data_IF_415258257003
#
_entry.id   IF_415258257003
#
_cell.length_a   1.000
_cell.length_b   1.000
_cell.length_c   1.000
_cell.angle_alpha   90.00
_cell.angle_beta   90.00
_cell.angle_gamma   90.00
#
_symmetry.space_group_name_H-M   'P 1'
#
loop_
_entity.id
_entity.type
_entity.pdbx_description
1 polymer ?
#
# COMPACT_ATOMS: atom_id res chain seq x y z
N UNK A 1 7.87 8.14 -20.24
CA UNK A 1 6.92 7.39 -20.60
C UNK A 1 6.43 6.03 -19.21
N UNK A 2 7.25 5.59 -18.41
CA UNK A 2 6.88 4.44 -17.61
C UNK A 2 6.15 5.16 -16.28
N UNK A 3 6.87 6.60 -16.10
CA UNK A 3 6.21 6.77 -14.98
C UNK A 3 4.64 7.78 -14.97
N UNK A 4 4.35 7.67 -16.06
CA UNK A 4 2.69 8.63 -16.94
C UNK A 4 1.91 7.19 -16.73
N UNK A 5 0.60 7.63 -15.75
CA UNK A 5 -0.66 6.83 -15.52
C UNK A 5 -1.73 7.73 -16.15
N UNK A 6 -2.65 6.60 -16.64
CA UNK A 6 -3.97 7.68 -16.54
C UNK A 6 -4.73 6.58 -15.44
N UNK A 7 -5.87 7.54 -15.03
CA UNK A 7 -6.81 7.36 -13.68
C UNK A 7 -8.15 7.34 -14.22
N UNK A 8 -8.84 6.42 -13.72
CA UNK A 8 -9.63 6.20 -14.36
C UNK A 8 -10.61 6.54 -12.66
N UNK A 9 -11.74 6.99 -12.50
CA UNK A 9 -12.23 7.19 -11.44
C UNK A 9 -13.45 6.15 -11.09
N UNK A 10 -13.26 5.45 -10.20
CA UNK A 10 -14.36 4.49 -10.25
C UNK A 10 -15.46 4.82 -8.72
N UNK A 11 -16.52 4.83 -8.95
CA UNK A 11 -17.78 5.37 -8.05
C UNK A 11 -17.82 4.09 -6.96
N UNK A 12 -17.60 4.13 -5.32
CA UNK A 12 -17.43 3.38 -4.81
C UNK A 12 -18.87 3.15 -4.23
N UNK A 13 -19.53 4.51 -3.87
CA UNK A 13 -20.85 4.56 -3.12
C UNK A 13 -21.74 6.02 -3.06
N UNK A 14 -22.81 6.17 -2.91
CA UNK A 14 -23.31 7.53 -2.95
C UNK A 14 -23.81 8.27 -4.18
N UNK A 15 -23.80 9.48 -3.84
CA UNK A 15 -23.67 10.36 -5.12
C UNK A 15 -22.64 10.75 -6.05
N UNK A 16 -22.82 10.41 -7.35
CA UNK A 16 -21.97 10.39 -8.40
C UNK A 16 -20.96 11.86 -8.53
N UNK A 17 -22.44 12.75 -8.17
CA UNK A 17 -21.83 14.45 -8.17
C UNK A 17 -20.72 14.73 -7.18
N UNK A 18 -20.55 13.87 -6.56
CA UNK A 18 -19.45 14.32 -5.52
C UNK A 18 -17.91 13.14 -5.59
N UNK A 19 -17.31 13.67 -5.55
CA UNK A 19 -16.08 13.56 -6.13
C UNK A 19 -15.27 12.62 -5.17
N UNK A 20 -15.42 12.89 -4.12
CA UNK A 20 -14.94 11.78 -2.19
C UNK A 20 -15.46 10.47 -2.88
N UNK A 21 -16.57 10.11 -3.25
CA UNK A 21 -16.99 9.00 -3.95
C UNK A 21 -16.69 8.29 -4.89
N UNK A 22 -15.53 8.85 -5.26
CA UNK A 22 -14.95 8.16 -6.50
C UNK A 22 -13.61 6.97 -5.72
N UNK A 23 -13.15 6.48 -6.31
CA UNK A 23 -11.46 5.28 -6.06
C UNK A 23 -10.74 5.93 -6.99
N UNK A 24 -9.62 6.66 -7.17
CA UNK A 24 -8.64 6.62 -8.23
C UNK A 24 -8.64 5.30 -8.83
N UNK A 25 -8.41 4.84 -9.95
CA UNK A 25 -7.67 3.60 -10.42
C UNK A 25 -6.64 3.72 -11.13
N UNK A 26 -5.18 3.47 -10.89
CA UNK A 26 -4.28 3.91 -12.14
C UNK A 26 -3.82 2.67 -13.22
N UNK A 27 -4.23 3.05 -14.16
CA UNK A 27 -4.16 2.07 -15.52
C UNK A 27 -2.61 2.15 -15.35
N UNK A 28 -1.38 1.65 -15.04
CA UNK A 28 -0.13 1.10 -15.13
C UNK A 28 -0.03 0.29 -16.91
N UNK A 29 1.25 0.76 -17.29
CA UNK A 29 2.12 -0.04 -18.21
C UNK A 29 2.28 -1.59 -17.79
N UNK A 30 1.66 -2.63 -18.67
CA UNK A 30 1.60 -4.14 -18.88
C UNK A 30 3.36 -4.53 -18.17
N UNK A 31 4.17 -3.82 -19.10
CA UNK A 31 5.60 -4.18 -18.99
C UNK A 31 5.95 -3.22 -17.52
N UNK A 32 5.49 -2.06 -16.83
CA UNK A 32 6.19 -1.57 -15.49
C UNK A 32 5.39 -2.41 -14.41
N UNK A 33 3.94 -3.11 -14.90
CA UNK A 33 3.62 -4.02 -13.80
C UNK A 33 4.39 -5.74 -13.78
N UNK A 34 5.23 -5.88 -14.88
CA UNK A 34 6.50 -6.89 -14.87
C UNK A 34 7.43 -6.58 -14.17
N UNK A 35 7.81 -5.70 -14.51
CA UNK A 35 9.06 -5.10 -13.47
C UNK A 35 8.95 -5.30 -12.32
N UNK A 36 7.35 -4.40 -11.65
CA UNK A 36 7.25 -4.32 -10.39
C UNK A 36 7.13 -5.55 -9.83
N UNK A 37 6.46 -6.41 -10.54
CA UNK A 37 6.10 -7.93 -9.82
C UNK A 37 7.67 -8.54 -9.28
N UNK A 38 8.85 -8.95 -10.27
CA UNK A 38 10.02 -9.09 -10.36
C UNK A 38 10.14 -8.31 -8.91
N UNK A 39 10.96 -7.27 -8.51
CA UNK A 39 10.61 -6.38 -7.31
C UNK A 39 10.03 -6.73 -6.32
N UNK A 40 9.08 -6.87 -6.29
CA UNK A 40 7.89 -6.93 -5.28
C UNK A 40 8.86 -8.54 -4.62
N UNK A 41 8.69 -9.76 -5.63
CA UNK A 41 9.35 -10.79 -4.90
C UNK A 41 10.19 -10.76 -4.24
N UNK A 42 11.43 -9.85 -5.14
CA UNK A 42 13.02 -9.89 -4.12
C UNK A 42 12.64 -9.04 -2.96
N UNK A 43 11.83 -7.77 -2.50
CA UNK A 43 11.67 -7.12 -1.49
C UNK A 43 10.98 -8.71 -0.82
N UNK A 44 9.61 -8.85 -1.07
CA UNK A 44 8.99 -9.88 -0.33
C UNK A 44 9.79 -10.81 0.35
N UNK A 45 10.80 -11.61 -0.54
CA UNK A 45 11.39 -12.49 0.30
C UNK A 45 12.64 -11.99 1.28
N UNK A 46 13.28 -10.81 0.69
CA UNK A 46 14.37 -10.19 1.80
C UNK A 46 13.47 -10.04 2.83
N UNK A 47 12.01 -9.54 3.23
CA UNK A 47 11.74 -9.20 4.39
C UNK A 47 11.32 -10.42 5.37
N UNK A 48 10.93 -11.31 4.55
CA UNK A 48 10.52 -12.75 4.97
C UNK A 48 11.66 -13.13 5.73
N UNK A 49 13.06 -13.43 4.76
CA UNK A 49 13.91 -14.29 5.95
C UNK A 49 14.88 -13.29 6.38
N UNK A 50 14.68 -12.54 6.77
CA UNK A 50 14.99 -11.54 7.85
C UNK A 50 14.36 -10.93 8.71
N UNK A 51 12.78 -12.12 8.77
CA UNK A 51 11.57 -11.65 9.76
C UNK A 51 11.55 -10.28 10.09
N UNK A 52 11.54 -9.56 9.03
CA UNK A 52 10.84 -8.13 9.28
C UNK A 52 9.36 -7.66 8.78
N UNK A 53 8.68 -8.79 8.66
CA UNK A 53 6.89 -8.90 8.56
C UNK A 53 6.60 -9.27 10.18
N UNK A 54 5.40 -8.13 10.22
CA UNK A 54 5.37 -8.12 11.64
C UNK A 54 4.00 -9.65 11.56
N UNK A 55 4.33 -10.50 12.38
CA UNK A 55 3.37 -11.86 12.21
C UNK A 55 1.70 -11.64 12.29
N UNK A 56 1.47 -10.36 12.54
CA UNK A 56 0.14 -9.93 13.00
C UNK A 56 -0.42 -9.33 11.80
N UNK A 57 0.42 -8.78 10.58
CA UNK A 57 0.17 -8.35 9.78
C UNK A 57 -0.10 -9.67 8.35
N UNK A 58 -1.98 -9.16 8.09
CA UNK A 58 -2.49 -10.22 7.47
C UNK A 58 -2.84 -9.59 5.67
N UNK A 59 -2.58 -8.46 6.06
CA UNK A 59 -2.97 -7.56 4.61
C UNK A 59 -1.45 -7.75 3.73
N UNK A 60 -2.04 -8.04 2.82
CA UNK A 60 -1.20 -8.14 0.70
C UNK A 60 -0.16 -9.22 1.02
N UNK A 61 -0.11 -10.35 2.06
CA UNK A 61 0.64 -11.00 2.24
C UNK A 61 0.36 -12.46 1.95
N UNK A 62 1.13 -13.10 1.27
CA UNK A 62 1.06 -14.87 0.86
C UNK A 62 0.25 -16.22 2.05
N UNK A 63 -0.48 -16.64 1.46
CA UNK A 63 -0.86 -17.22 3.18
C UNK A 63 -2.39 -16.47 4.02
N UNK A 64 -1.94 -15.24 4.11
CA UNK A 64 -2.88 -14.81 4.56
C UNK A 64 -4.09 -13.95 4.19
N UNK A 65 -5.11 -13.31 4.70
CA UNK A 65 -6.19 -12.86 4.15
C UNK A 65 -7.28 -12.52 5.79
N UNK A 66 -8.81 -12.24 5.40
CA UNK A 66 -8.97 -11.24 6.47
C UNK A 66 -9.67 -12.72 7.21
N UNK A 67 -10.04 -14.12 6.69
CA UNK A 67 -10.34 -14.87 7.57
C UNK A 67 -9.10 -15.26 8.29
N UNK A 68 -8.06 -15.44 8.25
CA UNK A 68 -6.60 -15.86 9.18
C UNK A 68 -6.61 -14.77 10.28
N UNK A 69 -6.71 -13.34 9.74
CA UNK A 69 -6.56 -11.97 10.55
C UNK A 69 -7.87 -12.25 11.93
N UNK A 70 -9.38 -12.66 11.30
CA UNK A 70 -10.25 -12.75 12.44
C UNK A 70 -10.22 -14.04 13.28
N UNK A 71 -9.38 -15.34 12.78
CA UNK A 71 -8.63 -16.40 13.67
C UNK A 71 -8.58 -16.10 14.68
N UNK A 72 -7.10 -15.69 14.11
CA UNK A 72 -6.00 -15.24 14.94
C UNK A 72 -6.60 -14.13 16.24
N UNK A 73 -7.67 -13.32 15.68
CA UNK A 73 -7.95 -12.47 16.42
C UNK A 73 -8.72 -12.52 17.89
N UNK A 74 -9.76 -14.03 16.95
CA UNK A 74 -10.68 -14.51 17.65
C UNK A 74 -10.16 -15.53 18.96
N UNK A 75 -8.88 -15.87 18.91
CA UNK A 75 -7.94 -16.91 19.48
C UNK A 75 -7.38 -16.58 20.66
N UNK A 76 -6.83 -15.10 19.93
CA UNK A 76 -6.21 -13.87 21.54
C UNK A 76 -7.21 -13.42 22.48
N UNK A 77 -8.39 -13.24 21.97
CA UNK A 77 -10.00 -12.84 22.70
C UNK A 77 -9.94 -13.70 23.49
N UNK A 78 -10.50 -15.16 22.91
CA UNK A 78 -10.68 -16.15 23.82
C UNK A 78 -9.87 -16.87 24.99
N UNK A 79 -8.44 -16.97 24.38
CA UNK A 79 -7.44 -16.97 25.39
C UNK A 79 -7.40 -15.99 26.54
N UNK A 80 -7.28 -14.72 26.55
CA UNK A 80 -7.75 -13.73 27.61
C UNK A 80 -8.36 -13.78 28.27
N UNK A 81 -9.98 -14.10 27.76
CA UNK A 81 -11.31 -13.77 28.43
C UNK A 81 -11.18 -15.65 29.13
N UNK A 82 -10.61 -16.55 29.13
CA UNK A 82 -10.76 -17.89 29.65
C UNK A 82 -9.38 -17.25 31.04
N UNK A 83 -8.40 -16.48 30.63
CA UNK A 83 -7.48 -15.96 31.86
C UNK A 83 -8.12 -14.77 32.95
N UNK A 84 -9.42 -14.51 32.66
CA UNK A 84 -10.23 -13.77 33.48
C UNK A 84 -9.91 -12.26 33.15
N UNK A 85 -9.78 -12.23 32.18
CA UNK A 85 -9.21 -10.88 31.43
C UNK A 85 -10.12 -10.16 30.92
N UNK A 86 -10.37 -8.72 30.79
CA UNK A 86 -11.22 -7.95 30.07
C UNK A 86 -10.46 -7.85 29.05
N UNK A 87 -11.17 -8.32 27.34
CA UNK A 87 -10.80 -7.45 25.96
C UNK A 87 -11.19 -6.18 25.67
N UNK A 88 -10.45 -4.81 25.09
CA UNK A 88 -10.77 -3.84 24.94
C UNK A 88 -10.39 -3.75 23.43
N UNK A 89 -11.18 -3.24 22.72
CA UNK A 89 -11.09 -3.33 21.02
C UNK A 89 -11.08 -2.08 20.92
N UNK A 90 -10.34 -1.33 19.94
CA UNK A 90 -10.13 0.09 19.15
C UNK A 90 -9.95 -0.41 17.88
N UNK A 91 -10.56 -0.07 16.76
CA UNK A 91 -10.73 -0.35 15.36
C UNK A 91 -10.38 1.57 14.53
N UNK A 92 -8.60 1.31 13.84
CA UNK A 92 -8.50 2.34 13.39
C UNK A 92 -8.49 2.38 11.63
N UNK A 93 -9.45 3.21 11.18
CA UNK A 93 -9.53 3.37 9.78
C UNK A 93 -8.67 4.09 9.09
N UNK A 94 -7.49 4.36 8.05
CA UNK A 94 -7.51 5.96 7.71
C UNK A 94 -7.82 6.25 6.44
N UNK A 95 -8.48 7.21 6.17
CA UNK A 95 -8.59 7.49 4.75
C UNK A 95 -7.68 7.96 3.94
N UNK A 96 -7.49 7.42 2.50
CA UNK A 96 -6.75 7.95 1.50
C UNK A 96 -5.72 7.46 1.74
N UNK A 97 -5.27 5.87 2.45
CA UNK A 97 -4.17 5.25 2.95
C UNK A 97 -2.80 5.46 2.07
N UNK A 98 -3.34 5.16 0.67
CA UNK A 98 -2.49 5.05 -0.32
C UNK A 98 -2.02 6.66 -1.10
N UNK A 99 -3.00 7.70 -1.17
CA UNK A 99 -2.76 8.81 -1.61
C UNK A 99 -1.57 9.70 -0.12
N UNK A 100 -1.39 9.34 0.60
CA UNK A 100 -0.84 10.13 1.35
C UNK A 100 0.39 9.31 2.27
N UNK A 101 1.16 8.65 1.30
CA UNK A 101 2.28 7.91 1.87
C UNK A 101 3.21 8.78 1.12
N UNK A 102 4.29 9.51 2.39
CA UNK A 102 5.43 10.28 2.08
C UNK A 102 6.42 9.48 1.20
N UNK A 103 6.52 10.29 0.48
CA UNK A 103 7.93 9.63 -0.37
C UNK A 103 9.48 9.68 0.40
N UNK A 104 9.90 10.45 1.24
CA UNK A 104 10.67 10.60 1.95
C UNK A 104 11.05 9.77 3.53
N UNK A 105 9.84 9.66 4.13
CA UNK A 105 9.25 8.76 4.70
C UNK A 105 9.67 7.45 4.59
N UNK A 106 9.31 7.10 3.96
CA UNK A 106 8.70 5.36 3.06
C UNK A 106 10.48 5.37 3.38
N UNK A 107 11.24 5.59 2.53
CA UNK A 107 12.84 5.66 1.87
C UNK A 107 13.50 5.52 3.07
N UNK A 108 13.29 6.27 3.92
CA UNK A 108 14.27 6.38 5.36
C UNK A 108 13.92 5.14 5.90
N UNK A 109 12.55 4.87 6.36
CA UNK A 109 11.96 3.61 6.89
C UNK A 109 12.79 1.70 6.03
N UNK A 110 12.66 2.09 4.69
CA UNK A 110 13.69 1.08 4.15
C UNK A 110 15.05 0.90 4.56
N UNK A 111 15.79 2.02 4.35
CA UNK A 111 16.71 2.23 4.63
C UNK A 111 17.27 1.50 6.37
N UNK A 112 16.16 1.77 6.85
CA UNK A 112 16.38 1.82 8.44
C UNK A 112 15.95 0.40 8.39
N UNK A 113 15.20 -0.48 7.80
CA UNK A 113 15.39 -2.17 7.50
C UNK A 113 16.39 -3.05 6.92
N UNK A 114 17.42 -2.79 6.45
CA UNK A 114 18.53 -2.90 5.99
C UNK A 114 19.33 -2.78 4.41
N UNK A 115 17.88 -2.42 3.69
CA UNK A 115 17.87 -2.59 2.17
C UNK A 115 18.89 -1.43 1.64
N UNK A 116 19.51 -2.17 0.84
CA UNK A 116 21.16 -1.07 0.31
C UNK A 116 20.63 -0.06 0.14
N UNK A 117 21.50 0.66 -0.12
CA UNK A 117 21.42 2.38 -1.06
C UNK A 117 20.69 2.15 -2.42
N UNK A 118 21.27 1.30 -3.08
CA UNK A 118 20.64 1.08 -4.69
C UNK A 118 19.18 0.61 -5.17
N UNK A 119 18.89 -0.27 -3.85
CA UNK A 119 17.50 -0.60 -3.90
C UNK A 119 16.97 0.27 -3.34
N UNK A 120 17.20 1.62 -2.81
CA UNK A 120 16.52 2.59 -2.09
C UNK A 120 16.50 3.50 -2.96
N UNK A 121 17.41 3.96 -3.74
CA UNK A 121 17.44 4.95 -4.80
C UNK A 121 17.04 4.50 -6.14
N UNK A 122 16.73 3.09 -6.14
CA UNK A 122 15.34 2.78 -7.72
C UNK A 122 14.51 2.98 -6.47
N UNK A 123 14.20 2.39 -5.56
CA UNK A 123 12.42 2.63 -5.18
C UNK A 123 12.25 4.31 -5.29
N UNK A 124 13.02 5.17 -5.31
CA UNK A 124 12.81 6.69 -4.82
C UNK A 124 13.19 7.06 -6.11
N UNK A 125 13.82 6.41 -7.47
CA UNK A 125 13.42 6.79 -8.62
C UNK A 125 12.46 6.42 -9.21
N UNK A 126 11.51 5.21 -8.53
CA UNK A 126 10.48 4.81 -9.03
C UNK A 126 9.17 5.81 -8.60
N UNK A 127 9.01 6.15 -7.55
CA UNK A 127 8.07 6.83 -7.00
C UNK A 127 8.43 8.47 -7.07
N UNK A 128 9.66 9.11 -7.62
CA UNK A 128 9.38 10.63 -8.11
C UNK A 128 9.56 10.70 -9.70
N UNK A 129 9.04 11.46 -10.16
CA UNK A 129 8.76 12.45 -11.31
C UNK A 129 7.59 11.61 -11.92
N UNK A 130 6.34 11.18 -11.33
CA UNK A 130 5.27 11.01 -11.81
C UNK A 130 4.64 11.82 -12.39
N UNK A 131 4.03 11.26 -12.76
CA UNK A 131 2.45 12.30 -13.00
C UNK A 131 0.96 11.35 -13.90
N UNK A 132 -0.24 11.86 -13.63
CA UNK A 132 -1.25 11.40 -14.12
C UNK A 132 -2.31 12.08 -14.87
N UNK A 133 -3.26 11.63 -15.79
CA UNK A 133 -4.28 12.17 -16.25
C UNK A 133 -5.63 11.60 -16.03
N UNK A 134 -6.53 12.60 -15.32
CA UNK A 134 -7.89 11.80 -15.51
C UNK A 134 -8.33 11.25 -16.69
N UNK A 135 -8.72 10.12 -16.81
CA UNK A 135 -9.48 9.99 -18.02
C UNK A 135 -10.90 9.89 -17.59
N UNK A 136 -12.11 10.35 -18.18
CA UNK A 136 -13.65 10.45 -18.21
C UNK A 136 -14.18 10.54 -19.70
N UNK A 137 -15.17 9.54 -20.07
CA UNK A 137 -15.50 9.35 -21.05
C UNK A 137 -14.64 10.02 -22.39
N UNK A 138 -13.97 9.01 -22.40
CA UNK A 138 -12.74 9.39 -23.26
C UNK A 138 -12.24 10.75 -23.40
N UNK A 139 -12.15 11.47 -22.64
CA UNK A 139 -11.15 12.70 -23.03
C UNK A 139 -10.58 12.54 -21.41
N UNK A 140 -9.05 13.18 -21.64
CA UNK A 140 -8.10 13.15 -20.62
C UNK A 140 -7.26 14.45 -20.27
N UNK A 141 -7.52 14.23 -18.67
CA UNK A 141 -7.50 15.79 -18.56
C UNK A 141 -5.91 16.33 -18.83
N UNK A 142 -5.28 17.55 -18.20
CA UNK A 142 -4.11 17.77 -18.17
C UNK A 142 -2.88 16.97 -17.40
N UNK A 143 -2.08 17.04 -17.47
CA UNK A 143 -0.88 15.59 -16.49
C UNK A 143 -0.78 16.61 -15.09
N UNK A 144 -1.26 16.05 -14.27
CA UNK A 144 -0.54 16.69 -12.92
C UNK A 144 0.56 15.63 -12.32
N UNK A 145 1.13 16.36 -11.71
CA UNK A 145 2.77 15.48 -11.12
C UNK A 145 2.24 14.92 -9.98
N UNK A 146 2.39 13.99 -9.13
CA UNK A 146 2.28 13.01 -7.89
C UNK A 146 3.73 13.51 -7.14
N UNK A 147 3.23 14.51 -6.18
CA UNK A 147 4.45 14.58 -4.84
C UNK A 147 4.54 13.39 -3.50
N UNK A 148 3.03 12.87 -3.49
CA UNK A 148 3.08 12.13 -2.73
C UNK A 148 1.83 10.91 -2.82
N UNK A 149 2.04 9.84 -2.19
CA UNK A 149 1.04 8.80 -2.57
C UNK A 149 1.82 7.57 -3.40
N UNK A 150 1.45 6.43 -3.55
CA UNK A 150 1.93 5.57 -4.19
C UNK A 150 0.34 5.20 -5.25
N UNK A 151 0.96 4.44 -6.56
CA UNK A 151 -0.30 4.58 -7.61
C UNK A 151 -1.24 3.40 -7.13
N UNK A 152 -2.72 3.76 -6.72
CA UNK A 152 -3.43 2.60 -6.77
C UNK A 152 -3.75 1.89 -8.13
N UNK A 153 -2.84 0.50 -8.14
CA UNK A 153 -3.38 -0.64 -9.40
C UNK A 153 -2.06 -1.13 -9.38
N UNK A 154 -0.65 -0.04 -8.71
CA UNK A 154 0.68 -0.68 -8.83
C UNK A 154 0.74 -1.98 -7.86
N UNK A 155 1.54 -2.97 -8.57
CA UNK A 155 1.88 -4.02 -7.41
C UNK A 155 2.63 -3.74 -6.42
N UNK A 156 3.57 -3.14 -6.59
CA UNK A 156 4.33 -2.55 -5.14
C UNK A 156 3.93 -1.40 -4.26
N UNK A 157 2.72 -0.75 -4.99
CA UNK A 157 2.12 0.22 -3.57
C UNK A 157 1.33 -0.36 -2.65
N UNK A 158 0.81 -1.49 -2.34
CA UNK A 158 0.64 -2.34 -0.75
C UNK A 158 1.50 -2.33 -0.38
N UNK A 159 2.87 -2.73 -1.11
CA UNK A 159 4.10 -3.17 -0.18
C UNK A 159 4.77 -1.96 0.53
N UNK A 160 4.25 -1.43 -0.16
CA UNK A 160 5.06 0.00 0.19
C UNK A 160 4.58 0.53 1.19
N UNK A 161 3.04 0.64 0.97
CA UNK A 161 1.78 1.22 2.06
C UNK A 161 2.15 0.18 3.78
N UNK A 162 1.79 -0.77 3.87
CA UNK A 162 2.42 -1.63 4.15
C UNK A 162 3.66 -1.30 5.66
N UNK A 163 4.84 -0.77 4.47
CA UNK A 163 6.21 -0.32 5.31
C UNK A 163 5.62 0.24 6.28
N UNK A 164 5.10 1.88 5.83
CA UNK A 164 5.24 3.24 6.64
C UNK A 164 4.50 3.08 7.51
N UNK A 165 3.64 1.70 7.68
CA UNK A 165 2.92 1.96 8.63
C UNK A 165 2.93 0.56 9.88
N UNK A 166 4.16 -0.17 9.91
CA UNK A 166 4.52 -1.12 10.39
C UNK A 166 5.03 -0.83 11.80
N UNK A 167 5.28 0.22 11.98
CA UNK A 167 5.82 0.78 13.40
C UNK A 167 4.63 1.44 14.57
N UNK A 168 3.85 0.99 14.10
CA UNK A 168 2.81 1.01 15.04
C UNK A 168 2.73 -0.23 15.88
N UNK A 169 3.77 -0.06 17.26
CA UNK A 169 3.79 -0.56 18.11
C UNK A 169 3.03 -0.23 19.19
N UNK A 170 1.27 -0.34 19.23
CA UNK A 170 0.54 0.11 20.43
C UNK A 170 1.01 -1.04 21.51
#
# INVERSE_FOLDING_TARGET
MWKQAKVVPLLKKGDPLIPKNYRPVALLPILSKLLEKVIFQQIVEYLDRNKLLNPNHHGCRSGHNTGTALIQIHDQWVEEVEAGQMVGVMMIDLSAAFDMVDHSHLLDKLALFGMDAEVTQWLGSYLTGRSWSVLVDGCLSPPMNIEVGVPQGSILGPLMYIRVFQKFHF
#
